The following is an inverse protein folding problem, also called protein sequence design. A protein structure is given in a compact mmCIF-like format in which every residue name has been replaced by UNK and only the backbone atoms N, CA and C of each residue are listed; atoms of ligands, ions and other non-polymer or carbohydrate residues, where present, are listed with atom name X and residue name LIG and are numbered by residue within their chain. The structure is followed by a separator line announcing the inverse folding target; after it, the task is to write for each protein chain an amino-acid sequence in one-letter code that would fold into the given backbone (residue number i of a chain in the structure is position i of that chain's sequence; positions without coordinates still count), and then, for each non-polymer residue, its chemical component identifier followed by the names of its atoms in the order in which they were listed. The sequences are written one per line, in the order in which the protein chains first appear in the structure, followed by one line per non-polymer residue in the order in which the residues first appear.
data_IF_065052953013
#
_entry.id   IF_065052953013
#
_cell.length_a   1.000
_cell.length_b   1.000
_cell.length_c   1.000
_cell.angle_alpha   90.00
_cell.angle_beta   90.00
_cell.angle_gamma   90.00
#
_symmetry.space_group_name_H-M   'P 1'
#
loop_
_entity.id
_entity.type
_entity.pdbx_description
1 polymer ?
#
# COMPACT_ATOMS: atom_id res chain seq x y z
N UNK A 1 11.88 -8.01 -12.07
CA UNK A 1 11.05 -8.55 -12.65
C UNK A 1 9.41 -8.32 -11.96
N UNK A 2 8.65 -7.96 -12.88
CA UNK A 2 7.23 -7.59 -12.06
C UNK A 2 6.63 -8.69 -11.61
N UNK A 3 6.31 -8.96 -10.40
CA UNK A 3 5.64 -9.91 -9.47
C UNK A 3 4.15 -10.11 -10.05
N UNK A 4 3.89 -11.02 -10.99
CA UNK A 4 2.32 -10.95 -10.80
C UNK A 4 1.43 -11.48 -9.81
N UNK A 5 0.18 -9.92 -9.56
CA UNK A 5 -0.13 -9.97 -8.50
C UNK A 5 -1.10 -10.77 -8.28
N UNK A 6 -1.20 -11.76 -9.09
CA UNK A 6 -2.09 -12.90 -9.15
C UNK A 6 -1.52 -14.15 -8.23
N UNK A 7 -0.64 -13.88 -8.17
CA UNK A 7 0.21 -15.11 -7.20
C UNK A 7 0.01 -14.90 -6.12
N UNK A 8 -1.29 -15.29 -5.40
CA UNK A 8 -1.44 -15.63 -3.99
C UNK A 8 -0.79 -16.50 -3.46
N UNK A 9 -0.12 -16.24 -2.18
CA UNK A 9 0.89 -17.23 -1.68
C UNK A 9 0.19 -18.31 -0.71
N UNK A 10 0.58 -19.51 -0.65
CA UNK A 10 -0.33 -20.65 0.01
C UNK A 10 -0.19 -20.58 1.65
N UNK A 11 0.76 -20.16 1.88
CA UNK A 11 1.32 -19.66 3.13
C UNK A 11 0.21 -18.46 4.03
N UNK A 12 -0.71 -17.67 2.60
CA UNK A 12 -1.79 -17.21 3.39
C UNK A 12 -3.03 -17.81 2.86
N UNK A 13 -2.83 -18.80 2.62
CA UNK A 13 -4.32 -18.96 2.39
C UNK A 13 -5.42 -19.20 3.44
N UNK A 14 -4.64 -19.98 4.49
CA UNK A 14 -5.67 -20.58 6.13
C UNK A 14 -6.16 -18.83 6.30
N UNK A 15 -5.49 -17.70 6.44
CA UNK A 15 -6.08 -16.22 6.33
C UNK A 15 -6.65 -15.72 5.56
N UNK A 16 -6.83 -16.08 3.87
CA UNK A 16 -7.76 -15.51 3.56
C UNK A 16 -9.15 -16.35 3.85
N UNK A 17 -9.35 -18.18 4.17
CA UNK A 17 -10.56 -18.52 4.29
C UNK A 17 -11.06 -18.15 5.92
N UNK A 18 -10.05 -17.81 6.68
CA UNK A 18 -10.31 -17.26 8.41
C UNK A 18 -11.11 -16.11 7.88
N UNK A 19 -10.76 -15.39 7.05
CA UNK A 19 -11.55 -13.66 7.22
C UNK A 19 -12.13 -13.82 5.65
N UNK A 20 -12.85 -15.15 5.26
CA UNK A 20 -13.48 -14.33 4.01
C UNK A 20 -13.18 -14.13 2.60
N UNK A 21 -11.75 -13.66 2.66
CA UNK A 21 -11.43 -13.09 1.50
C UNK A 21 -11.33 -14.09 0.61
N UNK A 22 -11.48 -15.18 0.40
CA UNK A 22 -11.87 -16.83 -0.27
C UNK A 22 -13.06 -16.55 -1.04
N UNK A 23 -13.61 -15.85 -0.31
CA UNK A 23 -15.42 -16.06 -1.11
C UNK A 23 -15.35 -15.14 -1.87
N UNK A 24 -14.53 -14.10 -1.48
CA UNK A 24 -14.51 -12.74 -2.44
C UNK A 24 -13.97 -13.01 -4.13
N UNK A 25 -12.73 -13.89 -3.64
CA UNK A 25 -12.06 -14.32 -4.70
C UNK A 25 -12.70 -15.26 -5.61
N UNK A 26 -13.66 -16.13 -5.49
CA UNK A 26 -13.75 -17.47 -5.67
C UNK A 26 -15.44 -16.76 -6.33
N UNK A 27 -15.56 -15.51 -6.05
CA UNK A 27 -16.66 -14.63 -7.02
C UNK A 27 -16.30 -13.51 -8.19
N UNK A 28 -14.68 -13.67 -7.91
CA UNK A 28 -14.31 -13.24 -9.38
C UNK A 28 -13.87 -11.43 -9.03
N UNK A 29 -14.12 -11.40 -7.46
CA UNK A 29 -13.33 -10.00 -6.60
C UNK A 29 -12.32 -9.94 -6.21
N UNK A 30 -11.04 -8.89 -6.95
CA UNK A 30 -9.74 -8.88 -6.73
C UNK A 30 -9.48 -7.87 -6.30
N UNK A 31 -10.44 -6.63 -5.77
CA UNK A 31 -9.75 -5.50 -5.87
C UNK A 31 -9.58 -4.17 -7.01
N UNK A 32 -10.13 -4.72 -8.17
CA UNK A 32 -9.93 -3.78 -9.31
C UNK A 32 -10.61 -2.32 -9.34
N UNK A 33 -11.38 -2.06 -8.14
CA UNK A 33 -12.11 -1.21 -7.99
C UNK A 33 -11.85 -0.33 -6.76
N UNK A 34 -10.85 -0.68 -5.61
CA UNK A 34 -10.60 -0.31 -4.92
C UNK A 34 -9.18 0.34 -4.88
N UNK A 35 -9.17 1.46 -4.20
CA UNK A 35 -7.88 2.44 -4.08
C UNK A 35 -7.89 2.49 -2.77
N UNK A 36 -6.82 2.05 -2.28
CA UNK A 36 -6.03 2.36 -0.57
C UNK A 36 -5.15 3.03 -0.54
N UNK A 37 -4.69 3.74 0.72
CA UNK A 37 -3.35 3.67 1.40
C UNK A 37 -2.95 3.52 2.31
N UNK A 38 -1.71 3.59 2.21
CA UNK A 38 -1.22 3.24 3.48
C UNK A 38 -0.13 4.32 4.20
N UNK A 39 0.26 4.54 5.46
CA UNK A 39 0.98 5.08 5.83
C UNK A 39 2.40 4.77 5.88
N UNK A 40 2.99 3.45 5.59
CA UNK A 40 4.11 2.68 5.33
C UNK A 40 4.97 3.32 4.35
N UNK A 41 6.40 3.60 4.07
CA UNK A 41 7.22 3.80 2.92
C UNK A 41 7.80 2.88 2.70
N UNK A 42 8.14 2.70 1.25
CA UNK A 42 9.38 1.66 0.76
C UNK A 42 9.45 1.76 -0.87
N UNK A 43 11.20 1.62 -0.73
CA UNK A 43 11.41 1.80 -2.44
C UNK A 43 10.23 0.74 -3.23
N UNK A 44 9.72 1.04 -4.26
CA UNK A 44 8.85 0.24 -5.01
C UNK A 44 9.75 -0.35 -6.32
N UNK A 45 11.49 -0.59 -5.70
CA UNK A 45 12.61 -1.21 -6.61
C UNK A 45 12.39 -2.61 -5.59
N UNK A 46 11.92 -2.56 -4.58
CA UNK A 46 11.85 -3.96 -3.57
C UNK A 46 10.38 -4.53 -3.23
N UNK A 47 9.47 -3.88 -4.08
CA UNK A 47 8.41 -4.10 -3.89
C UNK A 47 7.10 -3.58 -4.45
N UNK A 48 7.19 -3.61 -6.16
CA UNK A 48 6.13 -2.71 -7.55
C UNK A 48 5.00 -3.87 -8.03
N UNK A 49 4.26 -4.60 -7.66
CA UNK A 49 3.78 -5.73 -8.01
C UNK A 49 2.12 -5.17 -9.22
N UNK A 50 3.02 -5.35 -10.39
CA UNK A 50 1.87 -5.13 -11.85
C UNK A 50 2.07 -3.82 -11.61
N UNK A 51 2.76 -2.73 -11.09
CA UNK A 51 2.95 -1.27 -11.09
C UNK A 51 1.82 -0.83 -10.39
N UNK A 52 1.49 -1.68 -9.35
CA UNK A 52 0.07 -0.99 -8.85
C UNK A 52 0.53 0.09 -7.60
N UNK A 53 1.65 0.30 -6.88
CA UNK A 53 1.69 1.32 -6.10
C UNK A 53 1.77 2.64 -6.64
N UNK A 54 1.49 3.51 -6.35
CA UNK A 54 0.99 4.63 -6.44
C UNK A 54 2.11 5.76 -5.20
N UNK A 55 2.93 6.43 -5.73
CA UNK A 55 4.12 6.99 -4.41
C UNK A 55 4.24 8.88 -4.93
N UNK A 56 3.10 9.32 -4.46
CA UNK A 56 2.96 10.94 -4.65
C UNK A 56 3.48 11.84 -4.28
N UNK A 57 4.57 11.31 -3.06
CA UNK A 57 5.44 12.14 -2.49
C UNK A 57 6.99 11.14 -3.09
N UNK A 58 7.32 11.03 -3.89
CA UNK A 58 8.59 10.50 -4.64
C UNK A 58 8.86 8.74 -3.91
N UNK A 59 10.30 8.42 -4.41
CA UNK A 59 10.70 6.66 -3.70
C UNK A 59 11.00 7.09 -2.45
N UNK A 60 10.36 5.98 -1.91
CA UNK A 60 10.73 5.47 -0.21
C UNK A 60 12.36 5.75 0.33
N UNK A 61 12.95 6.13 -0.74
CA UNK A 61 14.53 5.18 -0.49
C UNK A 61 15.14 6.16 0.72
N UNK A 62 15.52 5.83 1.80
CA UNK A 62 16.06 6.53 2.50
C UNK A 62 15.38 7.05 3.85
N UNK A 63 13.99 6.79 3.10
CA UNK A 63 12.87 7.22 4.64
C UNK A 63 12.17 6.28 5.39
N UNK A 64 13.33 5.97 7.14
CA UNK A 64 12.63 4.81 7.67
C UNK A 64 12.77 4.13 7.61
N UNK A 65 13.62 3.28 6.57
CA UNK A 65 13.88 1.84 6.40
C UNK A 65 13.62 0.72 7.14
N UNK A 66 12.38 0.86 8.12
CA UNK A 66 12.89 0.18 9.32
C UNK A 66 13.09 -1.43 8.41
N UNK A 67 14.28 -1.23 9.40
CA UNK A 67 15.29 -2.43 8.89
C UNK A 67 15.17 -3.74 8.89
N UNK A 68 14.26 -4.41 7.96
CA UNK A 68 13.17 -5.65 7.92
C UNK A 68 12.06 -5.76 6.74
N UNK A 69 12.33 -4.42 6.01
CA UNK A 69 10.99 -4.53 4.79
C UNK A 69 10.04 -4.50 5.77
N UNK A 70 9.39 -4.09 6.59
CA UNK A 70 8.32 -3.73 7.16
C UNK A 70 7.07 -3.00 6.25
N UNK A 71 7.48 -2.25 5.66
CA UNK A 71 6.67 -1.88 4.19
C UNK A 71 6.43 -2.37 3.45
N UNK A 72 7.05 -3.06 2.59
CA UNK A 72 6.91 -4.11 1.74
C UNK A 72 6.13 -5.40 2.38
N UNK A 73 6.36 -5.88 3.34
CA UNK A 73 5.72 -6.83 4.02
C UNK A 73 4.41 -6.65 4.28
N UNK A 74 4.01 -5.28 4.41
CA UNK A 74 2.72 -4.77 4.96
C UNK A 74 1.49 -4.80 3.21
N UNK A 75 2.70 -4.20 2.29
CA UNK A 75 1.73 -4.03 1.45
C UNK A 75 1.61 -5.57 0.78
N UNK A 76 2.83 -6.53 0.38
CA UNK A 76 2.18 -7.71 0.07
C UNK A 76 1.35 -8.24 0.80
N UNK A 77 0.91 -7.96 2.11
CA UNK A 77 -0.33 -8.43 3.10
C UNK A 77 -1.47 -7.94 2.02
N UNK A 78 -1.83 -7.00 2.37
CA UNK A 78 -2.54 -6.30 1.52
C UNK A 78 -3.03 -6.57 -0.16
N UNK A 79 -1.70 -6.78 -1.20
CA UNK A 79 -2.35 -7.41 -1.96
C UNK A 79 -2.22 -9.11 -2.13
N UNK A 80 -2.00 -10.03 -0.66
CA UNK A 80 -2.92 -11.35 -0.76
C UNK A 80 -4.01 -11.01 -0.58
N UNK A 81 -4.96 -10.33 -0.27
CA UNK A 81 -6.43 -9.63 0.08
C UNK A 81 -6.86 -9.30 -1.39
N UNK A 82 -6.47 -7.88 -1.59
CA UNK A 82 -6.82 -7.33 -3.12
C UNK A 82 -5.64 -7.37 -4.17
N UNK A 83 -5.47 -8.37 -4.67
CA UNK A 83 -4.22 -8.42 -5.92
C UNK A 83 -4.44 -7.31 -6.63
N UNK A 84 -5.52 -6.81 -7.28
CA UNK A 84 -5.70 -6.29 -8.42
C UNK A 84 -6.35 -4.65 -7.84
N UNK A 85 -6.19 -4.26 -6.74
CA UNK A 85 -6.08 -3.03 -6.22
C UNK A 85 -4.81 -1.90 -6.60
N UNK A 86 -5.29 -1.01 -6.35
CA UNK A 86 -4.01 0.05 -6.26
C UNK A 86 -3.84 0.19 -4.79
N UNK A 87 -2.61 0.98 -4.29
CA UNK A 87 -2.43 1.19 -3.03
C UNK A 87 -1.28 2.25 -3.07
N UNK A 88 -1.37 3.37 -2.88
CA UNK A 88 -1.08 4.81 -2.53
C UNK A 88 0.05 4.80 -1.12
N UNK A 89 1.27 5.16 -1.18
CA UNK A 89 2.21 5.53 -0.39
C UNK A 89 2.06 6.98 0.30
N UNK A 90 1.18 7.41 1.80
CA UNK A 90 0.80 8.20 1.76
C UNK A 90 2.04 8.56 3.25
N UNK A 91 3.34 8.27 3.12
CA UNK A 91 3.76 7.85 4.24
C UNK A 91 4.75 9.78 4.56
N UNK A 92 4.29 10.65 4.93
CA UNK A 92 4.72 12.15 4.90
C UNK A 92 4.28 11.99 6.90
N UNK A 93 5.76 11.11 7.32
CA UNK A 93 5.59 11.09 8.42
C UNK A 93 7.06 12.25 8.65
N UNK A 94 6.81 13.13 9.95
CA UNK A 94 6.75 14.14 10.76
C UNK A 94 8.46 14.57 10.45
N UNK A 95 9.28 15.64 10.51
CA UNK A 95 10.12 16.17 10.98
C UNK A 95 11.16 16.70 9.31
N UNK A 96 11.08 15.38 9.23
CA UNK A 96 12.88 15.50 7.55
C UNK A 96 13.01 16.72 6.81
N UNK A 97 11.41 17.96 6.38
CA UNK A 97 11.60 18.78 6.10
C UNK A 97 10.70 20.35 6.34
N UNK A 98 10.25 20.22 7.80
CA UNK A 98 9.15 21.16 8.20
C UNK A 98 10.04 21.21 9.31
N UNK A 99 10.83 20.65 9.91
CA UNK A 99 11.30 21.22 11.18
C UNK A 99 10.26 21.39 12.30
N UNK A 100 9.43 20.80 12.39
CA UNK A 100 7.97 20.67 13.38
C UNK A 100 7.75 19.26 13.78
N UNK A 101 7.54 19.11 15.09
CA UNK A 101 7.37 17.67 15.75
C UNK A 101 5.87 17.47 15.63
N UNK A 102 5.20 17.69 14.72
CA UNK A 102 4.17 17.33 14.47
C UNK A 102 3.68 17.16 13.09
N UNK A 103 2.48 16.41 12.85
CA UNK A 103 1.67 16.60 11.46
C UNK A 103 1.17 17.57 10.67
N UNK A 104 1.16 18.36 11.00
CA UNK A 104 1.02 19.71 10.82
C UNK A 104 1.19 19.92 9.21
N UNK A 105 -0.03 20.01 8.69
CA UNK A 105 0.07 20.35 6.80
C UNK A 105 -0.27 18.71 6.48
N UNK A 106 -0.26 17.58 6.66
CA UNK A 106 -0.40 16.61 5.91
C UNK A 106 -1.93 15.88 5.18
N UNK A 107 -3.05 17.31 6.16
CA UNK A 107 -4.28 17.11 5.11
C UNK A 107 -3.92 17.89 4.26
N UNK A 108 -3.75 19.04 3.56
CA UNK A 108 -3.29 20.39 2.78
C UNK A 108 -2.21 19.32 1.43
N UNK A 109 -1.21 18.35 1.96
CA UNK A 109 -0.32 17.29 1.25
C UNK A 109 -1.36 16.14 0.70
N UNK A 110 -1.81 15.94 1.21
CA UNK A 110 -2.77 14.40 1.24
C UNK A 110 -4.23 14.71 0.70
N UNK A 111 -4.67 15.28 0.92
CA UNK A 111 -6.34 15.66 0.58
C UNK A 111 -6.49 15.85 -1.15
N UNK A 112 -5.37 16.18 -1.80
CA UNK A 112 -5.34 16.10 -3.27
C UNK A 112 -5.28 15.14 -3.74
N UNK A 113 -4.58 13.93 -3.35
CA UNK A 113 -4.61 13.31 -3.92
C UNK A 113 -5.58 11.83 -3.40
N UNK A 114 -6.24 12.13 -2.12
CA UNK A 114 -7.53 11.00 -1.92
C UNK A 114 -8.33 11.25 -2.32
N UNK A 115 -8.42 12.66 -3.24
CA UNK A 115 -9.49 13.07 -4.24
C UNK A 115 -9.25 12.57 -5.49
N UNK A 116 -8.09 12.58 -6.10
CA UNK A 116 -7.57 12.39 -7.21
C UNK A 116 -7.53 11.06 -7.29
N UNK A 117 -7.45 10.06 -6.62
CA UNK A 117 -6.67 8.49 -6.51
C UNK A 117 -7.98 8.01 -6.35
N UNK A 118 -9.27 8.93 -5.23
CA UNK A 118 -9.98 7.95 -4.96
C UNK A 118 -10.31 6.82 -3.80
N UNK A 119 -9.04 7.42 -2.90
CA UNK A 119 -8.60 6.73 -1.52
C UNK A 119 -10.00 5.93 -0.76
N UNK A 120 -10.51 5.31 -0.70
CA UNK A 120 -11.37 4.63 -0.02
C UNK A 120 -11.41 4.09 1.58
N UNK A 121 -9.72 4.09 1.56
CA UNK A 121 -9.64 3.61 2.67
C UNK A 121 -7.78 3.92 3.15
N UNK A 122 -7.38 3.59 4.42
CA UNK A 122 -6.14 4.11 5.19
C UNK A 122 -5.85 3.03 5.82
N UNK A 123 -4.30 2.68 5.88
CA UNK A 123 -4.12 1.48 7.14
C UNK A 123 -2.83 1.91 7.20
#
# INVERSE_FOLDING_TARGET
MATETTKLHTENNYIRKFTGVDRFHNAGYFGERVTAATGENWSIKNYNPDDLVLIPFGDGYGWGNFSGGHGSKTAATFFQVAPRSRLVQLSKISRARTGKDCYCGLEDDCLPYIEEYGITSVF
#
